data_IF_028409996867
#
_entry.id   IF_028409996867
#
_cell.length_a   1.000
_cell.length_b   1.000
_cell.length_c   1.000
_cell.angle_alpha   90.00
_cell.angle_beta   90.00
_cell.angle_gamma   90.00
#
_symmetry.space_group_name_H-M   'P 1'
#
loop_
_entity.id
_entity.type
_entity.pdbx_description
1 polymer ?
#
# COMPACT_ATOMS: atom_id res chain seq x y z
N UNK A 1 2.75 4.64 23.67
CA UNK A 1 2.14 3.70 22.37
C UNK A 1 3.83 3.72 20.94
N UNK A 2 3.47 2.56 20.59
CA UNK A 2 4.89 2.17 19.68
C UNK A 2 4.64 3.32 18.62
N UNK A 3 5.27 3.58 17.75
CA UNK A 3 5.30 4.48 17.00
C UNK A 3 4.37 4.20 15.60
N UNK A 4 4.11 5.31 14.85
CA UNK A 4 2.81 4.91 14.33
C UNK A 4 3.38 4.19 13.28
N UNK A 5 2.42 3.18 12.34
CA UNK A 5 2.74 2.60 11.40
C UNK A 5 2.35 3.10 9.82
N UNK A 6 3.48 3.44 8.92
CA UNK A 6 3.60 3.72 8.20
C UNK A 6 2.93 3.49 6.95
N UNK A 7 1.93 3.36 6.55
CA UNK A 7 1.47 2.51 5.01
C UNK A 7 1.94 3.43 3.32
N UNK A 8 1.51 2.72 2.69
CA UNK A 8 1.86 2.98 1.52
C UNK A 8 0.66 2.69 0.76
N UNK A 9 -0.09 3.06 -0.28
CA UNK A 9 -1.08 2.85 -1.00
C UNK A 9 -0.65 2.76 -2.47
N UNK A 10 -1.06 1.93 -2.95
CA UNK A 10 -0.53 1.52 -4.72
C UNK A 10 -1.72 1.41 -5.23
N UNK A 11 -2.28 2.38 -6.21
CA UNK A 11 -3.57 2.30 -6.92
C UNK A 11 -4.74 2.78 -5.73
N UNK A 12 -5.74 4.15 -6.59
CA UNK A 12 -6.69 4.50 -5.93
C UNK A 12 -7.88 4.89 -6.13
N UNK A 13 -8.21 3.45 -6.63
CA UNK A 13 -9.37 3.26 -7.64
C UNK A 13 -10.86 3.25 -6.18
N UNK A 14 -11.35 3.03 -7.03
CA UNK A 14 -12.96 2.36 -5.88
C UNK A 14 -12.33 1.74 -4.58
N UNK A 15 -11.21 0.93 -4.55
CA UNK A 15 -11.03 0.24 -3.27
C UNK A 15 -9.95 1.14 -2.72
N UNK A 16 -8.96 1.21 -3.18
CA UNK A 16 -8.15 2.17 -2.49
C UNK A 16 -8.35 3.90 -1.87
N UNK A 17 -9.21 4.25 -2.48
CA UNK A 17 -10.13 5.38 -2.13
C UNK A 17 -10.94 4.70 -0.68
N UNK A 18 -11.66 3.90 -0.70
CA UNK A 18 -12.62 3.24 0.06
C UNK A 18 -11.13 2.66 1.82
N UNK A 19 -10.24 2.36 0.83
CA UNK A 19 -9.49 1.78 2.22
C UNK A 19 -9.09 3.19 3.07
N UNK A 20 -8.55 4.22 2.12
CA UNK A 20 -8.25 5.74 2.79
C UNK A 20 -9.43 5.81 3.76
N UNK A 21 -10.75 6.12 3.16
CA UNK A 21 -11.75 6.55 3.89
C UNK A 21 -12.38 6.01 5.16
N UNK A 22 -11.70 4.68 4.85
CA UNK A 22 -11.83 3.49 6.51
C UNK A 22 -11.20 3.89 7.28
N UNK A 23 -9.78 3.91 7.33
CA UNK A 23 -8.76 4.66 7.76
C UNK A 23 -9.07 5.34 8.34
N UNK A 24 -9.26 6.50 7.91
CA UNK A 24 -9.97 8.20 8.59
C UNK A 24 -11.19 7.63 9.25
N UNK A 25 -12.13 7.04 9.07
CA UNK A 25 -12.84 7.15 9.60
C UNK A 25 -13.42 6.24 11.30
N UNK A 26 -12.02 5.08 10.99
CA UNK A 26 -11.74 4.36 12.31
C UNK A 26 -10.24 4.61 12.81
N UNK A 27 -9.96 5.83 12.37
CA UNK A 27 -8.59 5.97 12.73
C UNK A 27 -8.36 5.65 14.85
N UNK A 28 -9.34 5.98 15.31
CA UNK A 28 -8.86 5.46 16.81
C UNK A 28 -9.10 4.24 17.57
N UNK A 29 -10.52 3.54 16.89
CA UNK A 29 -10.37 1.89 17.44
C UNK A 29 -9.43 1.51 16.64
N UNK A 30 -9.02 1.72 15.47
CA UNK A 30 -7.66 0.83 14.70
C UNK A 30 -6.58 1.38 15.49
N UNK A 31 -6.40 2.59 16.11
CA UNK A 31 -4.85 2.30 16.96
C UNK A 31 -5.42 1.86 18.01
N UNK A 32 -6.40 1.87 18.42
CA UNK A 32 -6.63 1.38 19.78
C UNK A 32 -6.19 -0.37 19.64
N UNK A 33 -6.91 -1.17 18.86
CA UNK A 33 -6.76 -2.37 17.96
C UNK A 33 -5.18 -3.05 18.06
N UNK A 34 -4.77 -1.66 17.39
CA UNK A 34 -3.15 -2.20 16.34
C UNK A 34 -2.06 -1.89 17.99
N UNK A 35 -2.84 -1.08 18.74
CA UNK A 35 -1.84 -0.25 19.74
C UNK A 35 -0.68 0.47 19.38
N UNK A 36 -1.34 1.36 18.04
CA UNK A 36 -0.70 2.08 17.31
C UNK A 36 -0.95 2.86 16.19
N UNK A 37 -1.13 3.55 15.82
CA UNK A 37 -1.86 4.23 14.81
C UNK A 37 -1.42 3.99 13.54
N UNK A 38 -2.31 4.06 12.18
CA UNK A 38 -2.07 3.77 11.34
C UNK A 38 -2.26 5.22 10.52
N UNK A 39 -1.08 5.19 9.98
CA UNK A 39 -0.84 7.02 8.81
C UNK A 39 -0.89 6.46 7.51
N UNK A 40 -1.51 6.65 6.42
CA UNK A 40 -0.47 6.33 4.92
C UNK A 40 -0.34 7.65 5.17
N UNK A 41 1.14 7.09 4.67
CA UNK A 41 2.23 8.35 4.02
C UNK A 41 2.74 8.50 2.60
N UNK A 42 2.21 7.62 2.16
CA UNK A 42 2.72 7.90 0.79
C UNK A 42 1.34 6.82 -0.50
N UNK A 43 0.86 7.67 -0.97
CA UNK A 43 0.13 7.09 -2.09
C UNK A 43 0.88 7.02 -3.53
N UNK A 44 0.24 6.06 -4.81
CA UNK A 44 1.06 6.13 -6.39
C UNK A 44 -0.56 5.93 -6.83
N UNK A 45 -0.75 6.80 -7.91
CA UNK A 45 -1.73 6.33 -8.98
C UNK A 45 -1.57 7.23 -10.21
N UNK A 46 -2.11 6.69 -11.12
CA UNK A 46 -2.02 6.90 -12.32
C UNK A 46 -2.36 8.28 -12.93
N UNK A 47 -3.25 9.13 -12.43
CA UNK A 47 -4.30 10.20 -12.90
C UNK A 47 -4.15 11.34 -11.01
N UNK A 48 -3.04 12.05 -10.99
CA UNK A 48 -2.97 12.87 -9.48
C UNK A 48 -3.75 14.11 -9.12
N UNK A 49 -4.24 14.04 -10.65
CA UNK A 49 -5.53 15.74 -10.49
C UNK A 49 -7.16 15.01 -10.00
N UNK A 50 -7.00 13.79 -10.48
CA UNK A 50 -8.56 12.85 -10.19
C UNK A 50 -9.06 13.50 -8.64
N UNK A 51 -10.17 13.86 -8.38
CA UNK A 51 -10.64 13.67 -7.52
C UNK A 51 -11.57 11.95 -7.37
N UNK A 52 -10.90 12.11 -5.92
CA UNK A 52 -11.27 10.88 -5.54
C UNK A 52 -11.99 10.28 -4.25
N UNK A 53 -12.74 11.64 -3.76
CA UNK A 53 -13.55 11.92 -2.89
C UNK A 53 -12.80 12.06 -1.38
N UNK A 54 -11.48 11.87 -1.25
CA UNK A 54 -10.30 11.70 0.10
C UNK A 54 -9.25 12.81 -0.16
N UNK A 55 -9.44 13.29 1.16
CA UNK A 55 -7.76 14.10 1.47
C UNK A 55 -6.77 13.79 1.19
N UNK A 56 -5.96 13.54 0.44
CA UNK A 56 -4.40 12.79 -0.05
C UNK A 56 -3.27 13.96 0.24
N UNK A 57 -3.68 15.19 1.28
CA UNK A 57 -2.47 16.27 1.45
C UNK A 57 -1.82 15.83 2.42
N UNK A 58 -1.74 14.80 3.40
CA UNK A 58 -1.15 14.57 4.10
C UNK A 58 0.03 13.21 3.65
N UNK A 59 -0.11 12.81 2.63
CA UNK A 59 0.93 11.72 1.90
C UNK A 59 1.08 12.26 1.11
N UNK A 60 2.68 11.76 0.97
CA UNK A 60 3.75 11.84 -0.07
C UNK A 60 3.09 11.33 -1.78
N UNK A 61 3.11 12.12 -2.60
CA UNK A 61 2.63 11.14 -3.91
C UNK A 61 3.95 10.94 -4.56
N UNK A 62 3.70 9.52 -5.13
CA UNK A 62 5.01 8.47 -5.88
C UNK A 62 4.53 8.41 -7.42
N UNK A 63 4.78 9.26 -8.54
CA UNK A 63 4.81 8.68 -9.97
C UNK A 63 5.16 7.44 -10.00
N UNK A 64 6.32 6.76 -9.17
CA UNK A 64 6.96 5.29 -9.21
C UNK A 64 6.95 4.85 -8.40
N UNK A 65 5.24 4.01 -8.24
CA UNK A 65 5.01 3.13 -7.65
C UNK A 65 6.22 2.17 -6.60
N UNK A 66 6.70 1.38 -7.71
CA UNK A 66 8.28 0.73 -6.89
C UNK A 66 9.16 1.20 -6.07
N UNK A 67 9.55 2.73 -6.47
CA UNK A 67 10.09 3.80 -5.90
C UNK A 67 9.68 3.88 -4.26
N UNK A 68 8.40 4.29 -4.06
CA UNK A 68 7.30 4.07 -2.89
C UNK A 68 7.35 2.94 -2.10
N UNK A 69 7.84 1.63 -2.56
CA UNK A 69 7.40 0.54 -2.04
C UNK A 69 9.21 0.32 -2.00
N UNK A 70 10.08 1.06 -2.32
CA UNK A 70 11.63 0.95 -1.75
C UNK A 70 11.75 2.05 -0.31
N UNK A 71 10.63 3.20 -0.42
CA UNK A 71 11.26 3.90 0.68
C UNK A 71 11.36 3.32 2.22
N UNK A 72 12.23 4.04 2.79
CA UNK A 72 12.52 3.38 4.19
C UNK A 72 12.05 4.12 4.94
N UNK A 73 10.90 4.55 5.15
CA UNK A 73 9.85 5.34 5.82
C UNK A 73 9.04 4.56 6.12
N UNK A 74 8.50 3.50 4.83
CA UNK A 74 7.16 2.74 4.90
C UNK A 74 7.43 1.47 5.36
N UNK A 75 6.08 1.28 6.13
CA UNK A 75 6.54 -0.43 6.77
C UNK A 75 5.11 -1.61 6.04
N UNK A 76 4.56 -0.52 5.80
CA UNK A 76 3.74 -1.29 4.90
C UNK A 76 3.11 -1.00 3.40
N UNK A 77 3.62 -1.81 2.76
CA UNK A 77 2.72 -1.54 1.21
C UNK A 77 1.48 -2.55 0.75
N UNK A 78 0.46 -1.47 0.44
CA UNK A 78 -1.26 -2.27 0.37
C UNK A 78 -0.60 -1.64 -1.11
N UNK A 79 -0.95 -2.78 -2.08
CA UNK A 79 -1.29 -3.22 -3.53
C UNK A 79 -2.89 -3.26 -4.03
N UNK A 80 -3.61 -2.20 -4.79
CA UNK A 80 -4.91 -2.52 -4.98
C UNK A 80 -5.02 -2.13 -6.51
N UNK A 81 -3.80 -2.34 -7.58
CA UNK A 81 -3.54 -1.95 -8.76
C UNK A 81 -4.62 -2.81 -9.31
N UNK A 82 -4.31 -3.62 -9.52
CA UNK A 82 -5.01 -4.96 -10.15
C UNK A 82 -4.00 -5.25 -11.54
N UNK A 83 -3.89 -6.45 -11.94
CA UNK A 83 -3.42 -6.99 -12.88
C UNK A 83 -2.70 -8.31 -12.48
N UNK A 84 -2.32 -8.99 -13.73
CA UNK A 84 -0.66 -9.77 -13.00
C UNK A 84 0.22 -9.15 -13.61
N UNK A 85 0.75 -8.65 -14.66
CA UNK A 85 1.78 -7.75 -15.14
C UNK A 85 2.26 -6.50 -15.08
N UNK A 86 3.19 -5.61 -15.21
CA UNK A 86 3.39 -4.08 -15.21
C UNK A 86 3.93 -4.22 -13.71
N UNK A 87 3.13 -3.03 -13.61
CA UNK A 87 3.37 -2.56 -12.39
C UNK A 87 2.96 -3.25 -10.96
N UNK A 88 1.49 -3.71 -10.89
CA UNK A 88 1.63 -4.70 -9.58
C UNK A 88 2.08 -5.83 -8.89
N UNK A 89 3.37 -6.38 -10.08
CA UNK A 89 4.39 -7.40 -9.27
C UNK A 89 5.55 -6.69 -8.87
N UNK A 90 5.89 -5.40 -10.03
CA UNK A 90 6.86 -4.76 -9.70
C UNK A 90 7.13 -4.13 -7.93
N UNK A 91 5.55 -3.74 -8.14
CA UNK A 91 5.49 -3.10 -6.68
C UNK A 91 5.81 -3.94 -5.11
N UNK A 92 5.16 -4.92 -5.79
CA UNK A 92 5.28 -6.31 -4.84
C UNK A 92 6.88 -6.82 -4.52
N UNK A 93 7.50 -6.89 -5.41
CA UNK A 93 8.74 -6.99 -5.65
C UNK A 93 9.95 -6.43 -4.73
N UNK A 94 9.32 -4.53 -5.24
CA UNK A 94 10.05 -4.75 -4.18
C UNK A 94 10.33 -4.22 -3.24
N UNK A 95 8.75 -3.88 -2.62
CA UNK A 95 8.51 -4.62 -1.33
C UNK A 95 9.03 -5.40 -0.18
N UNK A 96 9.16 -6.38 -0.71
CA UNK A 96 9.86 -7.69 -0.14
C UNK A 96 11.16 -7.69 -0.28
N UNK A 97 11.28 -6.96 -1.70
CA UNK A 97 13.29 -6.97 -1.42
C UNK A 97 13.99 -5.58 -0.49
N UNK A 98 12.70 -4.85 -0.37
CA UNK A 98 12.81 -3.71 1.09
C UNK A 98 12.41 -4.46 2.44
N UNK A 99 12.08 -5.62 2.74
CA UNK A 99 11.44 -6.25 3.98
C UNK A 99 10.41 -5.59 4.50
N UNK A 100 9.96 -5.15 3.76
CA UNK A 100 8.17 -3.95 4.07
C UNK A 100 7.08 -5.19 3.99
N UNK A 101 6.48 -5.27 5.02
CA UNK A 101 5.19 -6.21 4.69
C UNK A 101 4.14 -5.75 3.31
N UNK A 102 3.44 -6.99 2.71
CA UNK A 102 2.88 -6.66 1.76
C UNK A 102 1.41 -7.18 2.18
N UNK A 103 0.02 -5.87 1.55
CA UNK A 103 -0.83 -6.50 1.50
C UNK A 103 -1.33 -6.34 0.36
N UNK A 104 -1.51 -7.43 -0.42
CA UNK A 104 -2.54 -7.31 -1.87
C UNK A 104 -3.60 -7.79 -2.34
N UNK A 105 -4.90 -7.25 -3.03
CA UNK A 105 -6.28 -7.77 -3.10
C UNK A 105 -5.93 -8.50 -4.57
N UNK A 106 -4.61 -8.65 -4.86
CA UNK A 106 -4.73 -9.10 -6.53
C UNK A 106 -4.64 -10.48 -6.84
N UNK A 107 -5.52 -10.94 -7.13
CA UNK A 107 -6.01 -12.33 -7.19
C UNK A 107 -5.13 -12.70 -8.19
N UNK A 108 -5.66 -12.64 -9.48
CA UNK A 108 -4.45 -12.63 -10.80
C UNK A 108 -3.27 -12.48 -10.35
N UNK A 109 -2.57 -11.71 -9.66
CA UNK A 109 -0.62 -11.80 -9.61
C UNK A 109 -1.01 -13.02 -8.77
N UNK A 110 -1.90 -13.09 -7.60
CA UNK A 110 -1.04 -14.60 -6.50
C UNK A 110 -1.26 -15.88 -7.39
N UNK A 111 -2.57 -15.87 -8.55
CA UNK A 111 -2.89 -16.83 -9.05
C UNK A 111 -1.30 -17.18 -9.93
N UNK A 112 -0.92 -16.17 -10.67
CA UNK A 112 0.30 -16.34 -11.24
C UNK A 112 1.60 -16.35 -11.22
N UNK A 113 1.86 -15.99 -9.95
CA UNK A 113 3.20 -15.16 -9.44
C UNK A 113 3.39 -16.23 -7.71
N UNK A 114 2.29 -16.31 -7.35
CA UNK A 114 2.42 -16.53 -5.84
C UNK A 114 2.97 -17.55 -5.36
N UNK A 115 3.51 -18.52 -5.46
CA UNK A 115 4.59 -19.51 -5.18
C UNK A 115 6.34 -18.87 -4.70
N UNK A 116 6.45 -17.93 -6.59
CA UNK A 116 7.45 -16.79 -6.20
C UNK A 116 7.61 -16.09 -5.47
N UNK A 117 6.52 -15.51 -5.24
CA UNK A 117 6.81 -14.18 -3.64
C UNK A 117 6.64 -14.67 -2.95
N UNK A 118 5.57 -15.33 -2.38
CA UNK A 118 5.47 -16.72 -1.09
C UNK A 118 7.13 -16.70 -0.28
N UNK A 119 8.12 -17.26 -1.80
CA UNK A 119 9.38 -17.24 -1.45
C UNK A 119 10.24 -16.30 -1.28
N UNK A 120 10.13 -15.14 -1.78
CA UNK A 120 10.86 -13.91 -1.57
C UNK A 120 9.98 -13.20 0.00
N UNK A 121 9.08 -13.64 0.32
CA UNK A 121 8.53 -13.07 1.46
C UNK A 121 8.98 -13.70 2.53
N UNK A 122 9.54 -14.99 2.62
CA UNK A 122 10.29 -15.69 3.50
C UNK A 122 11.55 -15.44 3.74
N UNK A 123 12.28 -15.24 2.86
CA UNK A 123 14.15 -14.52 2.56
C UNK A 123 14.27 -13.46 4.05
#
# INVERSE_FOLDING_TARGET
MKPALKIAIAGLGTVGAGVIQLLDRQAELLAVRAGRRIIVSAVSARDRRRDRGVDLSAARWYEDAAAMAADPEIDVVVELIGGSEGVAPAVIEAALAHKKHVVTANKALMAEHGTRLAARAEE
#
